data_IF_620444181246
#
_entry.id   IF_620444181246
#
_cell.length_a   1.000
_cell.length_b   1.000
_cell.length_c   1.000
_cell.angle_alpha   90.00
_cell.angle_beta   90.00
_cell.angle_gamma   90.00
#
_symmetry.space_group_name_H-M   'P 1'
#
loop_
_entity.id
_entity.type
_entity.pdbx_description
1 polymer ?
#
# COMPACT_ATOMS: atom_id res chain seq x y z
N UNK A 1 12.80 6.50 11.31
CA UNK A 1 11.90 4.97 10.59
C UNK A 1 12.53 3.89 11.07
N UNK A 2 11.33 3.33 11.44
CA UNK A 2 11.11 1.78 11.65
C UNK A 2 11.48 1.13 10.81
N UNK A 3 12.20 -0.26 10.37
CA UNK A 3 11.70 -1.29 9.76
C UNK A 3 10.61 -1.96 9.94
N UNK A 4 9.62 -2.21 8.64
CA UNK A 4 8.93 -3.55 8.71
C UNK A 4 8.48 -4.50 7.65
N UNK A 5 7.74 -4.84 7.74
CA UNK A 5 7.03 -6.30 6.71
C UNK A 5 5.62 -6.77 6.58
N UNK A 6 5.21 -6.78 5.52
CA UNK A 6 4.05 -6.77 4.79
C UNK A 6 3.63 -8.31 5.25
N UNK A 7 3.21 -9.02 6.07
CA UNK A 7 3.17 -10.32 6.67
C UNK A 7 2.11 -11.35 5.72
N UNK A 8 1.67 -10.74 4.61
CA UNK A 8 1.09 -11.15 3.31
C UNK A 8 1.87 -12.41 3.07
N UNK A 9 3.23 -12.27 3.20
CA UNK A 9 4.61 -13.08 2.57
C UNK A 9 4.67 -14.45 3.22
N UNK A 10 3.91 -14.44 4.35
CA UNK A 10 4.28 -15.38 5.71
C UNK A 10 2.69 -16.06 5.97
N UNK A 11 1.67 -15.91 5.23
CA UNK A 11 0.29 -16.19 5.21
C UNK A 11 0.31 -17.73 5.11
N UNK A 12 1.28 -18.73 4.78
CA UNK A 12 1.44 -20.01 4.66
C UNK A 12 2.20 -20.50 5.81
N UNK A 13 2.04 -19.55 6.78
CA UNK A 13 2.97 -19.99 8.23
C UNK A 13 1.81 -19.34 9.23
N UNK A 14 2.05 -20.29 10.59
CA UNK A 14 1.13 -19.58 11.85
C UNK A 14 1.86 -18.40 12.38
N UNK A 15 0.66 -17.85 12.68
CA UNK A 15 0.97 -16.07 13.07
C UNK A 15 2.44 -16.06 14.01
N UNK A 16 2.52 -17.06 15.06
CA UNK A 16 3.52 -17.01 15.80
C UNK A 16 4.68 -17.17 15.33
N UNK A 17 4.98 -18.58 14.21
CA UNK A 17 6.23 -18.97 13.36
C UNK A 17 6.85 -17.25 12.94
N UNK A 18 5.88 -16.90 11.78
CA UNK A 18 5.99 -15.87 11.09
C UNK A 18 6.44 -14.49 11.95
N UNK A 19 6.06 -14.14 13.44
CA UNK A 19 6.35 -13.14 14.19
C UNK A 19 7.63 -13.50 14.52
N UNK A 20 8.22 -14.70 15.13
CA UNK A 20 9.47 -14.98 15.73
C UNK A 20 10.12 -14.88 14.65
N UNK A 21 9.95 -15.31 13.43
CA UNK A 21 10.94 -15.25 12.14
C UNK A 21 11.13 -13.40 12.14
N UNK A 22 10.25 -12.93 11.93
CA UNK A 22 10.31 -11.37 11.34
C UNK A 22 11.39 -10.52 12.19
N UNK A 23 11.09 -10.64 13.98
CA UNK A 23 11.63 -10.15 14.96
C UNK A 23 13.04 -10.94 15.12
N UNK A 24 12.97 -12.16 14.67
CA UNK A 24 14.69 -12.56 14.65
C UNK A 24 15.63 -11.79 13.22
N UNK A 25 14.71 -11.39 12.25
CA UNK A 25 15.08 -10.15 11.35
C UNK A 25 15.62 -9.00 12.08
N UNK A 26 15.33 -8.83 12.73
CA UNK A 26 15.50 -7.16 13.82
C UNK A 26 14.48 -6.24 13.40
N UNK A 27 13.51 -6.87 12.31
CA UNK A 27 12.47 -5.72 12.29
C UNK A 27 11.63 -5.21 13.23
N UNK A 28 11.07 -4.55 13.39
CA UNK A 28 9.97 -3.24 14.79
C UNK A 28 8.39 -3.34 14.55
N UNK A 29 8.36 -3.55 12.95
CA UNK A 29 6.76 -3.40 12.99
C UNK A 29 6.65 -4.59 11.81
N UNK A 30 5.17 -4.81 11.93
CA UNK A 30 4.54 -5.77 11.19
C UNK A 30 3.13 -5.21 10.85
N UNK A 31 2.62 -5.25 9.11
CA UNK A 31 1.73 -5.18 8.62
C UNK A 31 1.03 -6.34 8.56
N UNK A 32 -0.68 -6.55 8.12
CA UNK A 32 -1.29 -7.41 8.53
C UNK A 32 -2.27 -7.73 8.02
N UNK A 33 -2.60 -8.38 7.19
CA UNK A 33 -4.03 -8.61 6.08
C UNK A 33 -5.20 -9.12 6.86
N UNK A 34 -5.92 -8.28 6.83
CA UNK A 34 -7.24 -8.74 7.24
C UNK A 34 -8.54 -8.40 6.45
N UNK A 35 -8.46 -9.07 5.02
CA UNK A 35 -9.43 -9.00 3.97
C UNK A 35 -8.75 -8.48 2.37
N UNK A 36 -9.57 -8.41 1.77
CA UNK A 36 -8.88 -7.60 0.29
C UNK A 36 -8.42 -9.01 -0.37
N UNK A 37 -7.51 -8.63 -1.18
CA UNK A 37 -6.81 -9.18 -1.86
C UNK A 37 -5.87 -10.13 -0.91
N UNK A 38 -5.07 -9.13 0.30
CA UNK A 38 -4.06 -10.07 1.01
C UNK A 38 -4.41 -11.50 1.79
N UNK A 39 -6.29 -11.03 1.84
CA UNK A 39 -6.62 -12.15 2.76
C UNK A 39 -6.51 -12.23 4.21
N UNK A 40 -6.94 -12.77 5.17
CA UNK A 40 -6.85 -13.06 6.68
C UNK A 40 -6.35 -13.90 7.09
N UNK A 41 -5.17 -14.33 6.50
CA UNK A 41 -4.90 -15.51 7.25
C UNK A 41 -4.49 -15.38 9.24
N UNK A 42 -3.94 -14.65 9.33
CA UNK A 42 -3.22 -14.07 10.32
C UNK A 42 -4.07 -12.99 11.12
N UNK A 43 -5.19 -12.38 10.88
CA UNK A 43 -6.09 -11.72 11.03
C UNK A 43 -7.41 -11.27 10.74
N UNK A 44 -8.15 -12.31 11.01
CA UNK A 44 -9.66 -12.08 11.34
C UNK A 44 -10.06 -11.54 11.64
N UNK A 45 -11.17 -9.88 11.25
CA UNK A 45 -11.36 -9.16 11.76
C UNK A 45 -12.48 -9.27 12.30
N UNK A 46 -13.34 -10.50 12.02
CA UNK A 46 -14.76 -10.81 12.48
C UNK A 46 -14.47 -11.14 13.56
N UNK A 47 -13.51 -12.34 13.93
CA UNK A 47 -13.32 -13.08 14.63
C UNK A 47 -12.90 -12.33 15.93
N UNK A 48 -12.07 -11.56 15.75
CA UNK A 48 -11.34 -10.62 16.70
C UNK A 48 -12.12 -9.62 17.14
N UNK A 49 -13.07 -8.67 16.35
CA UNK A 49 -14.03 -7.82 16.68
C UNK A 49 -15.25 -9.02 17.90
N UNK A 50 -15.75 -9.92 17.35
CA UNK A 50 -16.58 -10.55 18.43
C UNK A 50 -16.15 -11.60 19.82
N UNK A 51 -14.42 -11.52 19.65
CA UNK A 51 -13.95 -12.36 20.92
C UNK A 51 -12.81 -11.47 21.43
N UNK A 52 -13.16 -10.91 22.61
CA UNK A 52 -12.28 -10.15 23.38
C UNK A 52 -10.71 -10.63 24.31
N UNK A 53 -10.77 -12.20 24.10
CA UNK A 53 -9.46 -13.21 24.57
C UNK A 53 -8.91 -13.38 23.33
N UNK A 54 -9.34 -13.43 22.30
CA UNK A 54 -9.13 -13.73 20.84
C UNK A 54 -7.84 -12.51 20.63
N UNK A 55 -8.88 -11.32 20.72
CA UNK A 55 -8.20 -10.14 20.72
C UNK A 55 -6.86 -9.63 21.34
N UNK A 56 -7.00 -10.11 22.76
CA UNK A 56 -6.17 -9.88 23.88
C UNK A 56 -4.89 -10.40 23.22
N UNK A 57 -4.79 -11.98 23.13
CA UNK A 57 -3.91 -13.12 22.55
C UNK A 57 -3.74 -12.28 21.34
N UNK A 58 -3.92 -12.34 20.27
CA UNK A 58 -3.38 -11.16 18.90
C UNK A 58 -2.71 -10.44 19.28
N UNK A 59 -3.08 -9.65 20.07
CA UNK A 59 -2.10 -8.37 20.37
C UNK A 59 -0.98 -8.73 21.25
N UNK A 60 -1.40 -9.16 22.34
CA UNK A 60 0.32 -9.73 23.09
C UNK A 60 0.98 -10.52 22.05
N UNK A 61 0.55 -11.24 21.13
CA UNK A 61 1.43 -12.76 20.09
C UNK A 61 2.55 -10.78 19.45
N UNK A 62 1.80 -10.12 19.07
CA UNK A 62 2.78 -9.39 18.43
C UNK A 62 3.77 -7.94 19.31
N UNK A 63 3.36 -7.99 20.37
CA UNK A 63 4.05 -6.80 21.01
C UNK A 63 4.87 -7.78 22.36
N UNK A 64 4.45 -8.96 22.55
CA UNK A 64 5.30 -9.84 23.08
C UNK A 64 6.95 -9.82 22.76
N UNK A 65 7.02 -9.38 21.23
CA UNK A 65 7.90 -9.74 20.40
C UNK A 65 8.86 -8.27 20.36
N UNK A 66 8.48 -7.49 20.69
CA UNK A 66 9.05 -6.02 20.45
C UNK A 66 8.62 -5.23 19.02
N UNK A 67 7.75 -5.99 18.47
CA UNK A 67 6.87 -5.68 17.32
C UNK A 67 5.40 -4.67 17.60
N UNK A 68 5.56 -3.89 16.57
CA UNK A 68 4.23 -2.99 16.36
C UNK A 68 3.44 -3.13 15.07
N UNK A 69 2.28 -3.48 15.15
CA UNK A 69 1.21 -3.27 14.16
C UNK A 69 1.27 -2.04 13.35
N UNK A 70 2.02 -1.98 12.26
CA UNK A 70 1.86 -0.18 11.41
C UNK A 70 0.83 0.02 10.58
N UNK A 71 0.23 -1.01 10.04
CA UNK A 71 -1.24 -0.96 9.30
C UNK A 71 -1.85 -2.40 9.09
N UNK A 72 -3.09 -2.10 9.28
CA UNK A 72 -4.18 -3.27 8.67
C UNK A 72 -4.50 -3.18 7.47
N UNK A 73 -4.46 -4.00 6.61
CA UNK A 73 -4.31 -3.94 5.26
C UNK A 73 -5.73 -5.02 4.14
N UNK A 74 -6.45 -4.29 3.89
CA UNK A 74 -7.66 -4.97 3.17
C UNK A 74 -7.78 -4.44 1.94
N UNK A 75 -6.60 -4.80 0.97
CA UNK A 75 -6.52 -4.35 -0.50
C UNK A 75 -7.87 -4.50 -1.53
N UNK A 76 -8.79 -3.76 -1.51
CA UNK A 76 -9.83 -4.77 -2.39
C UNK A 76 -10.33 -3.31 -3.50
N UNK A 77 -11.85 -4.02 -4.02
CA UNK A 77 -12.65 -2.63 -5.04
C UNK A 77 -13.67 -2.51 -4.54
N UNK A 78 -13.98 -1.89 -3.66
CA UNK A 78 -15.54 -1.43 -3.42
C UNK A 78 -16.09 -0.78 -3.97
N UNK A 79 -15.89 -0.16 -5.05
CA UNK A 79 -16.90 -0.07 -6.44
C UNK A 79 -16.77 -0.67 -7.35
N UNK A 80 -16.46 -1.92 -7.18
CA UNK A 80 -16.63 -2.94 -8.16
C UNK A 80 -18.25 -2.80 -8.78
N UNK A 81 -17.92 -3.20 -10.29
CA UNK A 81 -19.37 -2.65 -11.00
C UNK A 81 -20.16 -3.67 -10.60
N UNK A 82 -19.86 -5.26 -9.74
CA UNK A 82 -20.95 -6.36 -9.07
C UNK A 82 -20.95 -6.17 -7.91
N UNK A 83 -21.85 -6.06 -7.58
CA UNK A 83 -22.46 -5.29 -6.31
C UNK A 83 -22.20 -6.31 -4.94
N UNK A 84 -22.19 -7.60 -5.72
CA UNK A 84 -21.05 -9.32 -4.48
C UNK A 84 -20.19 -8.90 -3.95
N UNK A 85 -19.23 -8.49 -5.18
CA UNK A 85 -17.64 -7.86 -5.12
C UNK A 85 -17.25 -6.75 -3.93
N UNK A 86 -18.05 -5.54 -4.54
CA UNK A 86 -17.91 -4.46 -3.89
C UNK A 86 -18.31 -4.37 -2.21
N UNK A 87 -19.44 -5.45 -2.12
CA UNK A 87 -19.80 -5.71 -1.20
C UNK A 87 -18.51 -6.03 -0.07
N UNK A 88 -18.31 -7.24 0.12
CA UNK A 88 -17.71 -7.90 -0.08
C UNK A 88 -16.20 -6.99 0.37
N UNK A 89 -16.06 -6.55 -0.64
CA UNK A 89 -14.28 -5.78 -0.24
C UNK A 89 -14.62 -4.34 0.47
N UNK A 90 -15.80 -3.58 0.85
CA UNK A 90 -16.60 -2.63 1.93
C UNK A 90 -17.00 -3.18 2.87
N UNK A 91 -17.57 -4.64 3.19
CA UNK A 91 -17.38 -5.20 4.48
C UNK A 91 -16.09 -5.00 4.99
N UNK A 92 -15.22 -5.72 4.70
CA UNK A 92 -13.76 -6.23 5.60
C UNK A 92 -13.13 -4.55 5.36
N UNK A 93 -13.31 -3.39 4.61
CA UNK A 93 -12.47 -2.11 5.51
C UNK A 93 -13.16 -2.08 6.49
N UNK A 94 -14.89 -2.09 6.68
CA UNK A 94 -15.79 -2.15 7.64
C UNK A 94 -15.26 -2.19 8.81
N UNK A 95 -15.04 -3.73 8.48
CA UNK A 95 -14.43 -4.42 9.49
C UNK A 95 -13.23 -3.90 10.02
N UNK A 96 -12.02 -3.88 9.75
CA UNK A 96 -10.96 -3.59 9.11
C UNK A 96 -10.26 -1.99 10.37
N UNK A 97 -11.37 -1.00 9.77
CA UNK A 97 -11.50 -0.26 10.61
C UNK A 97 -11.27 0.28 12.03
N UNK A 98 -12.73 -0.70 12.16
CA UNK A 98 -13.65 -1.07 13.35
C UNK A 98 -12.59 -1.89 14.31
N UNK A 99 -11.50 -2.88 14.03
CA UNK A 99 -10.92 -3.98 14.54
C UNK A 99 -9.30 -2.85 14.41
N UNK A 100 -8.74 -2.07 13.34
CA UNK A 100 -7.54 -0.80 14.05
C UNK A 100 -8.11 0.18 15.23
N UNK A 101 -9.11 0.94 15.32
CA UNK A 101 -9.44 1.41 16.95
C UNK A 101 -9.43 0.52 17.68
N UNK A 102 -10.08 -0.58 17.92
CA UNK A 102 -9.70 -1.30 18.58
C UNK A 102 -8.12 -1.89 19.32
N UNK A 103 -7.44 -2.07 18.53
CA UNK A 103 -5.99 -2.64 18.77
C UNK A 103 -5.06 -1.23 18.91
N UNK A 104 -5.63 0.09 18.73
CA UNK A 104 -5.46 1.11 18.93
C UNK A 104 -3.75 1.38 17.38
N UNK A 105 -4.32 0.72 16.12
CA UNK A 105 -3.57 0.95 14.90
C UNK A 105 -4.02 1.86 14.35
N UNK A 106 -3.09 3.39 13.92
CA UNK A 106 -3.41 4.29 13.19
C UNK A 106 -3.83 4.00 11.87
N UNK A 107 -3.41 3.19 11.08
CA UNK A 107 -3.71 2.68 9.14
C UNK A 107 -4.11 1.77 8.88
N UNK A 108 -5.42 2.08 8.31
CA UNK A 108 -5.62 1.12 7.56
C UNK A 108 -5.40 1.48 5.69
N UNK A 109 -4.65 -0.02 5.24
CA UNK A 109 -3.95 0.48 4.06
C UNK A 109 -5.25 -0.17 3.13
N UNK A 110 -5.59 0.23 1.93
CA UNK A 110 -6.58 -0.07 0.86
C UNK A 110 -6.49 0.19 -0.69
N UNK A 111 -7.17 -0.27 -1.60
CA UNK A 111 -7.18 0.72 -2.96
C UNK A 111 -8.30 1.44 -2.85
N UNK A 112 -8.04 2.51 -3.91
CA UNK A 112 -9.24 3.46 -3.97
C UNK A 112 -10.68 2.75 -4.54
N UNK A 113 -10.59 1.36 -4.95
CA UNK A 113 -11.56 1.58 -6.19
C UNK A 113 -11.32 1.48 -7.79
N UNK A 114 -11.85 0.94 -8.66
CA UNK A 114 -12.36 1.24 -9.66
C UNK A 114 -13.73 0.64 -10.47
N UNK A 115 -14.44 1.64 -10.59
CA UNK A 115 -15.79 1.55 -11.21
C UNK A 115 -15.81 1.42 -12.48
N UNK A 116 -16.99 0.66 -12.83
CA UNK A 116 -17.23 0.68 -14.37
C UNK A 116 -17.15 1.69 -15.10
N UNK A 117 -17.81 1.96 -16.74
CA UNK A 117 -17.82 3.24 -17.31
C UNK A 117 -19.54 3.75 -17.00
N UNK A 118 -20.74 3.31 -16.28
CA UNK A 118 -21.84 3.32 -16.23
C UNK A 118 -22.44 2.37 -14.98
N UNK A 119 -23.42 2.88 -14.38
CA UNK A 119 -24.18 2.05 -13.70
C UNK A 119 -24.62 0.71 -13.32
N UNK A 120 -24.66 0.27 -14.79
CA UNK A 120 -24.65 -1.09 -15.23
C UNK A 120 -23.62 -1.59 -15.50
N UNK A 121 -22.58 -1.45 -15.49
CA UNK A 121 -21.29 -2.07 -15.92
C UNK A 121 -21.11 -3.56 -15.20
N UNK A 122 -20.49 -4.54 -16.54
CA UNK A 122 -19.72 -5.65 -15.49
C UNK A 122 -18.24 -5.62 -14.78
N UNK A 123 -17.96 -4.83 -15.30
CA UNK A 123 -16.20 -4.93 -15.30
C UNK A 123 -15.73 -3.70 -14.94
N UNK A 124 -14.89 -3.40 -13.83
CA UNK A 124 -14.39 -2.44 -13.78
C UNK A 124 -13.30 -1.66 -15.31
N UNK A 125 -13.16 -0.14 -15.68
CA UNK A 125 -12.71 0.26 -16.17
C UNK A 125 -12.17 1.65 -16.07
N UNK A 126 -10.55 1.50 -16.29
CA UNK A 126 -9.34 2.07 -15.81
C UNK A 126 -9.17 3.03 -17.40
N UNK A 127 -9.57 4.23 -16.97
CA UNK A 127 -9.36 5.25 -18.45
C UNK A 127 -7.73 5.52 -17.89
N UNK A 128 -7.24 5.59 -19.12
CA UNK A 128 -5.68 5.81 -19.10
C UNK A 128 -4.97 7.09 -19.88
N UNK A 129 -5.87 7.18 -21.26
CA UNK A 129 -5.76 7.44 -22.32
C UNK A 129 -6.83 9.10 -22.68
N UNK A 130 -6.48 9.85 -22.92
CA UNK A 130 -7.21 11.36 -22.91
C UNK A 130 -7.93 11.57 -24.18
N UNK A 131 -8.51 10.57 -25.13
CA UNK A 131 -8.61 10.40 -26.25
C UNK A 131 -9.16 9.05 -26.93
N UNK A 132 -9.91 8.46 -27.07
CA UNK A 132 -11.62 9.62 -27.52
C UNK A 132 -11.83 10.24 -26.29
N UNK A 133 -12.49 11.51 -26.32
CA UNK A 133 -13.62 12.27 -25.46
C UNK A 133 -14.25 11.05 -24.69
N UNK A 134 -14.61 9.84 -25.07
CA UNK A 134 -15.45 9.23 -24.11
C UNK A 134 -14.79 8.33 -22.98
N UNK A 135 -13.25 8.41 -22.90
CA UNK A 135 -12.98 7.94 -22.15
C UNK A 135 -12.69 9.58 -20.59
N UNK A 136 -12.83 10.97 -21.54
CA UNK A 136 -12.85 11.46 -20.30
C UNK A 136 -14.38 11.76 -19.64
N UNK A 137 -15.50 11.94 -20.53
CA UNK A 137 -16.78 11.07 -20.11
C UNK A 137 -16.63 9.85 -18.96
N UNK A 138 -15.97 9.38 -19.16
CA UNK A 138 -16.16 8.07 -18.36
C UNK A 138 -15.31 8.59 -17.17
N UNK A 139 -14.14 9.07 -16.73
CA UNK A 139 -13.27 9.55 -15.81
C UNK A 139 -14.19 10.72 -14.81
N UNK A 140 -14.83 11.53 -15.48
CA UNK A 140 -15.64 12.43 -14.79
C UNK A 140 -16.79 11.77 -14.56
N UNK A 141 -17.65 10.61 -14.65
CA UNK A 141 -18.41 10.07 -14.50
C UNK A 141 -18.47 9.59 -13.15
N UNK A 142 -17.08 8.40 -13.27
CA UNK A 142 -16.79 7.95 -12.44
C UNK A 142 -16.14 8.21 -10.42
N UNK A 143 -15.12 9.70 -11.45
CA UNK A 143 -14.79 10.08 -9.82
C UNK A 143 -16.29 10.86 -9.14
N UNK A 144 -17.18 11.49 -10.30
CA UNK A 144 -18.59 12.38 -9.67
C UNK A 144 -19.69 11.45 -8.89
N UNK A 145 -19.61 10.25 -9.56
CA UNK A 145 -20.83 9.58 -9.09
C UNK A 145 -20.16 8.48 -8.30
N UNK A 146 -19.03 8.16 -8.46
CA UNK A 146 -19.00 6.70 -7.25
C UNK A 146 -17.65 6.77 -6.17
N UNK A 147 -16.52 7.57 -6.80
CA UNK A 147 -15.06 7.67 -6.20
C UNK A 147 -15.38 8.83 -4.80
N UNK A 148 -15.89 10.13 -5.48
CA UNK A 148 -15.56 10.62 -3.88
C UNK A 148 -16.74 10.86 -3.34
N UNK A 149 -18.47 10.10 -3.99
CA UNK A 149 -19.04 9.79 -2.69
C UNK A 149 -19.13 8.83 -1.67
N UNK A 150 -18.03 7.91 -2.13
CA UNK A 150 -17.72 6.66 -1.66
C UNK A 150 -16.70 7.30 -0.36
N UNK A 151 -15.79 8.17 -0.89
CA UNK A 151 -14.37 7.85 0.26
C UNK A 151 -15.12 9.52 0.83
N UNK A 152 -16.15 10.44 0.33
CA UNK A 152 -16.27 11.20 1.30
C UNK A 152 -17.26 10.58 3.06
N UNK A 153 -17.85 9.74 2.49
CA UNK A 153 -18.98 9.10 3.51
C UNK A 153 -17.57 8.11 4.30
N UNK A 154 -16.82 7.03 3.84
CA UNK A 154 -15.87 5.94 4.33
C UNK A 154 -14.91 6.75 4.82
N UNK A 155 -14.22 7.38 4.32
CA UNK A 155 -13.15 8.32 5.08
C UNK A 155 -13.84 9.04 6.65
N UNK A 156 -15.06 9.58 6.48
CA UNK A 156 -15.55 10.57 7.69
C UNK A 156 -15.53 8.97 8.71
N UNK A 157 -16.27 8.04 7.89
CA UNK A 157 -16.17 6.66 8.58
C UNK A 157 -14.98 6.38 9.62
N UNK A 158 -13.75 6.20 9.00
CA UNK A 158 -12.80 6.15 9.20
C UNK A 158 -12.08 7.11 10.34
N UNK A 159 -12.04 8.38 9.63
CA UNK A 159 -12.06 9.47 11.34
C UNK A 159 -12.58 9.36 12.32
N UNK A 160 -14.09 9.12 12.46
CA UNK A 160 -14.69 9.00 13.17
C UNK A 160 -14.22 7.26 14.34
N UNK A 161 -13.62 6.89 14.04
CA UNK A 161 -12.52 5.18 14.62
C UNK A 161 -11.29 6.05 14.84
N UNK A 162 -10.30 7.39 14.80
CA UNK A 162 -9.19 7.83 14.78
C UNK A 162 -8.49 6.90 13.86
N UNK A 163 -8.88 6.38 12.53
CA UNK A 163 -8.36 5.73 11.94
C UNK A 163 -8.04 6.48 10.38
N UNK A 164 -6.68 6.66 9.92
CA UNK A 164 -6.12 7.38 9.12
C UNK A 164 -6.26 6.08 7.40
N UNK A 165 -6.67 6.26 6.69
CA UNK A 165 -6.79 5.88 4.93
C UNK A 165 -5.70 5.84 4.24
N UNK A 166 -5.16 4.91 4.24
CA UNK A 166 -3.25 4.75 3.18
C UNK A 166 -4.05 4.07 2.16
N UNK A 167 -4.27 4.72 1.15
CA UNK A 167 -4.71 4.84 -0.33
C UNK A 167 -3.16 4.30 -1.07
N UNK A 168 -2.97 3.24 -1.47
CA UNK A 168 -1.75 2.48 -2.45
C UNK A 168 -2.40 3.13 -3.94
N UNK A 169 -0.89 3.77 -4.04
CA UNK A 169 -0.91 4.43 -5.82
C UNK A 169 -1.06 3.41 -6.64
N UNK A 170 -2.05 2.24 -6.61
CA UNK A 170 -1.60 1.19 -7.75
C UNK A 170 -2.71 1.28 -9.57
N UNK A 171 -1.93 1.39 -10.50
CA UNK A 171 -2.34 1.21 -11.55
C UNK A 171 -3.21 0.25 -11.94
N UNK A 172 -5.07 0.36 -12.35
CA UNK A 172 -5.80 -0.32 -12.41
C UNK A 172 -6.64 0.50 -11.43
N UNK A 173 -6.76 1.56 -10.43
CA UNK A 173 -7.18 1.87 -9.67
C UNK A 173 -7.39 3.38 -9.65
N UNK A 174 -8.84 4.21 -9.18
CA UNK A 174 -8.93 5.40 -9.20
C UNK A 174 -7.55 6.94 -8.65
N UNK A 175 -7.58 6.03 -7.95
CA UNK A 175 -6.25 6.80 -7.00
C UNK A 175 -5.10 5.99 -7.28
N UNK A 176 -3.88 6.44 -8.25
CA UNK A 176 -2.73 6.00 -8.81
C UNK A 176 -1.60 6.57 -9.09
N UNK A 177 -2.28 8.43 -8.86
CA UNK A 177 -0.87 9.16 -9.18
C UNK A 177 -0.90 10.19 -7.64
N UNK A 178 -0.10 10.86 -7.68
CA UNK A 178 0.14 12.11 -6.37
C UNK A 178 -1.31 12.83 -6.56
N UNK A 179 -1.52 13.37 -8.20
CA UNK A 179 -2.48 14.14 -8.69
C UNK A 179 -3.94 13.94 -8.08
N UNK A 180 -4.31 12.17 -8.39
CA UNK A 180 -5.61 11.41 -8.27
C UNK A 180 -5.58 11.59 -6.37
N UNK A 181 -4.80 11.76 -5.93
CA UNK A 181 -4.47 11.19 -4.01
C UNK A 181 -5.07 12.98 -3.72
N UNK A 182 -4.43 13.74 -4.24
CA UNK A 182 -4.59 14.85 -3.67
C UNK A 182 -6.04 15.55 -4.23
N UNK A 183 -6.46 15.08 -5.90
CA UNK A 183 -7.91 15.56 -5.51
C UNK A 183 -9.10 14.54 -4.66
N UNK A 184 -8.59 13.71 -4.38
CA UNK A 184 -8.90 12.97 -3.11
C UNK A 184 -9.28 13.08 -1.82
N UNK A 185 -7.78 13.56 -1.46
CA UNK A 185 -7.89 14.11 -0.39
C UNK A 185 -8.87 15.64 -0.14
N UNK A 186 -8.37 16.46 -1.07
CA UNK A 186 -9.20 17.61 -1.07
C UNK A 186 -10.84 17.12 -1.24
N UNK A 187 -11.20 16.24 -1.47
CA UNK A 187 -12.96 15.97 -1.85
C UNK A 187 -13.55 15.52 -0.54
N UNK A 188 -12.59 14.62 0.40
CA UNK A 188 -12.94 13.39 1.28
C UNK A 188 -12.05 14.02 2.75
N UNK A 189 -11.30 14.89 2.83
CA UNK A 189 -10.31 15.17 3.97
C UNK A 189 -8.86 14.77 3.99
N UNK A 190 -8.55 15.13 5.31
CA UNK A 190 -7.19 14.77 5.82
C UNK A 190 -6.67 13.28 6.24
N UNK A 191 -7.99 12.25 6.60
CA UNK A 191 -8.06 11.14 6.84
C UNK A 191 -7.46 10.62 5.14
N UNK A 192 -7.59 10.99 4.36
CA UNK A 192 -7.35 10.14 3.12
C UNK A 192 -5.63 10.46 3.12
N UNK A 193 -4.63 9.51 2.44
CA UNK A 193 -3.02 10.20 2.42
C UNK A 193 -2.93 8.43 1.55
N UNK A 194 -1.76 8.33 1.49
CA UNK A 194 -1.14 7.70 0.58
C UNK A 194 -0.40 6.48 1.61
N UNK A 195 -0.91 5.39 1.00
CA UNK A 195 0.33 4.32 1.33
C UNK A 195 1.45 3.86 0.08
N UNK A 196 2.53 4.45 0.06
CA UNK A 196 2.92 5.10 -1.36
C UNK A 196 3.85 3.98 -1.45
N UNK A 197 4.13 3.26 -2.39
CA UNK A 197 4.84 2.11 -3.23
C UNK A 197 5.43 2.74 -4.39
N UNK A 198 7.02 3.08 -4.60
CA UNK A 198 7.63 3.28 -5.17
C UNK A 198 7.59 2.12 -6.51
N UNK A 199 7.10 1.07 -6.24
CA UNK A 199 7.20 -0.35 -7.71
C UNK A 199 6.51 0.19 -8.22
N UNK A 200 4.86 1.14 -7.75
CA UNK A 200 3.97 1.63 -8.88
C UNK A 200 4.21 2.78 -9.59
N UNK A 201 5.36 3.85 -9.13
CA UNK A 201 5.61 5.03 -9.51
C UNK A 201 6.44 4.78 -10.81
N UNK A 202 7.59 4.28 -10.37
CA UNK A 202 8.75 4.02 -11.74
C UNK A 202 7.58 3.41 -13.22
N UNK A 203 6.85 2.10 -13.07
CA UNK A 203 6.62 1.89 -14.43
C UNK A 203 4.99 2.96 -14.98
N UNK A 204 4.58 3.62 -14.11
CA UNK A 204 4.11 4.83 -14.55
C UNK A 204 4.65 6.25 -14.85
N UNK A 205 5.98 5.86 -14.93
CA UNK A 205 6.88 7.13 -15.55
C UNK A 205 7.02 8.01 -13.92
N UNK A 206 7.24 8.25 -13.18
CA UNK A 206 6.85 8.60 -11.76
C UNK A 206 8.08 9.11 -11.22
N UNK A 207 8.77 9.60 -10.96
CA UNK A 207 9.98 9.64 -10.23
C UNK A 207 9.20 9.32 -8.06
N UNK A 208 9.28 8.08 -8.15
CA UNK A 208 9.29 8.20 -6.36
C UNK A 208 9.39 9.19 -5.15
N UNK A 209 10.85 9.86 -5.48
CA UNK A 209 11.66 11.39 -4.65
C UNK A 209 10.29 12.42 -5.06
N UNK A 210 10.04 12.73 -6.29
CA UNK A 210 9.48 13.54 -6.41
C UNK A 210 7.86 13.66 -5.88
N UNK A 211 7.34 12.17 -5.69
CA UNK A 211 6.08 11.90 -5.36
C UNK A 211 5.98 12.32 -3.39
N UNK A 212 7.15 11.69 -2.94
CA UNK A 212 7.24 11.78 -1.46
C UNK A 212 7.40 13.32 -1.61
N UNK A 213 8.38 14.02 -2.35
CA UNK A 213 7.94 15.75 -1.92
C UNK A 213 6.61 16.55 -2.04
N UNK A 214 6.19 15.97 -3.45
CA UNK A 214 4.29 16.65 -3.47
C UNK A 214 3.72 16.17 -2.72
N UNK A 215 3.48 15.10 -1.78
CA UNK A 215 2.71 14.61 -1.00
C UNK A 215 3.08 14.40 0.69
N UNK A 216 4.36 14.53 0.24
CA UNK A 216 5.26 14.82 2.26
C UNK A 216 4.57 16.12 2.80
N UNK A 217 4.87 17.02 1.38
CA UNK A 217 4.69 18.57 1.84
C UNK A 217 3.02 18.87 2.41
N UNK A 218 2.63 17.88 2.27
CA UNK A 218 0.65 18.18 2.82
C UNK A 218 0.83 17.53 3.86
N UNK A 219 1.72 16.43 4.39
CA UNK A 219 1.37 15.38 5.01
C UNK A 219 0.38 13.99 4.60
N UNK A 220 0.46 13.93 3.41
CA UNK A 220 0.03 13.05 2.40
C UNK A 220 0.26 11.48 2.73
N UNK A 221 0.77 11.37 3.22
CA UNK A 221 1.79 9.59 3.14
C UNK A 221 1.41 9.41 4.28
N UNK A 222 0.80 8.31 4.76
CA UNK A 222 -0.02 7.65 5.81
C UNK A 222 1.58 6.45 6.17
N UNK A 223 1.68 5.79 5.29
CA UNK A 223 2.19 4.63 5.24
C UNK A 223 3.15 4.29 3.78
N UNK A 224 4.37 3.67 3.45
CA UNK A 224 5.13 3.24 2.50
C UNK A 224 5.65 2.00 2.75
N UNK A 225 5.13 1.68 1.09
CA UNK A 225 5.63 0.40 1.22
C UNK A 225 7.06 0.45 0.52
N UNK A 226 8.25 -0.54 0.84
CA UNK A 226 9.06 -1.05 0.05
C UNK A 226 9.19 -2.21 -0.83
N UNK A 227 9.03 -2.06 -2.01
CA UNK A 227 8.75 -2.77 -3.04
C UNK A 227 9.65 -2.05 -3.74
N UNK A 228 10.09 -2.75 -4.92
CA UNK A 228 11.61 -2.26 -5.85
C UNK A 228 10.59 -2.66 -7.32
N UNK A 229 10.58 -2.24 -8.52
CA UNK A 229 10.95 -2.40 -10.38
C UNK A 229 11.94 -2.15 -11.17
N UNK A 230 12.33 -3.26 -12.25
CA UNK A 230 13.14 -3.11 -13.16
C UNK A 230 12.28 -2.70 -13.94
N UNK A 231 12.16 -1.51 -15.03
CA UNK A 231 12.21 -1.58 -16.31
C UNK A 231 12.78 -2.47 -17.44
N UNK A 232 12.64 -2.87 -18.21
CA UNK A 232 13.09 -4.08 -19.01
C UNK A 232 13.08 -3.08 -20.43
N UNK A 233 14.82 -2.89 -20.80
CA UNK A 233 14.74 -1.62 -21.96
C UNK A 233 14.68 -1.84 -23.31
N UNK A 234 14.56 -3.12 -23.33
CA UNK A 234 13.85 -4.15 -24.51
C UNK A 234 12.49 -4.16 -24.72
N UNK A 235 12.00 -4.36 -23.53
CA UNK A 235 10.52 -5.03 -23.81
C UNK A 235 9.57 -3.94 -23.47
N UNK A 236 9.94 -2.54 -23.12
CA UNK A 236 9.14 -1.56 -23.21
C UNK A 236 8.98 -0.54 -23.94
N UNK A 237 10.15 -1.01 -24.75
CA UNK A 237 10.21 -0.46 -26.72
C UNK A 237 9.16 -1.28 -27.44
N UNK A 238 8.85 -2.52 -26.84
CA UNK A 238 7.83 -3.00 -27.69
C UNK A 238 6.28 -3.23 -27.14
N UNK A 239 6.07 -2.31 -25.65
CA UNK A 239 4.88 -3.14 -25.43
C UNK A 239 4.70 -1.42 -24.48
N UNK A 240 5.59 -0.90 -24.24
CA UNK A 240 5.20 0.44 -23.43
C UNK A 240 4.77 -0.07 -21.74
N UNK A 241 4.93 1.03 -21.30
CA UNK A 241 4.63 0.38 -19.88
C UNK A 241 3.45 0.77 -19.30
N UNK A 242 2.20 0.26 -20.42
CA UNK A 242 1.00 0.05 -19.68
C UNK A 242 0.93 -1.48 -20.47
N UNK A 243 1.91 -2.60 -20.18
CA UNK A 243 2.28 -3.90 -21.16
C UNK A 243 0.99 -4.15 -19.67
N UNK A 244 0.03 -5.36 -20.57
CA UNK A 244 -1.05 -6.10 -20.16
C UNK A 244 -0.64 -7.30 -20.09
N UNK A 245 0.68 -7.87 -20.72
CA UNK A 245 1.07 -9.17 -20.44
C UNK A 245 0.96 -9.65 -19.23
N UNK A 246 0.49 -11.10 -18.84
CA UNK A 246 0.43 -12.10 -17.53
C UNK A 246 2.10 -11.57 -17.08
N UNK A 247 2.06 -11.95 -15.65
CA UNK A 247 2.81 -11.97 -14.31
C UNK A 247 4.20 -12.84 -14.76
N UNK A 248 3.32 -14.16 -15.43
CA UNK A 248 4.07 -15.31 -15.56
C UNK A 248 4.39 -15.66 -16.58
N UNK A 249 4.97 -14.63 -17.75
CA UNK A 249 5.58 -14.15 -18.80
C UNK A 249 6.64 -13.22 -18.91
N UNK A 250 7.97 -13.40 -17.48
CA UNK A 250 8.43 -12.49 -16.64
C UNK A 250 9.99 -11.93 -18.00
N UNK A 251 9.61 -12.80 -18.78
CA UNK A 251 10.94 -12.63 -20.35
C UNK A 251 10.45 -11.70 -21.32
N UNK A 252 9.18 -11.40 -20.81
CA UNK A 252 8.39 -10.61 -22.30
C UNK A 252 7.64 -9.29 -21.64
N UNK A 253 7.65 -9.25 -20.41
CA UNK A 253 7.28 -7.99 -19.65
C UNK A 253 8.16 -6.71 -19.91
N UNK A 254 7.38 -5.49 -19.96
CA UNK A 254 8.42 -4.50 -19.85
C UNK A 254 8.72 -3.76 -18.79
N UNK A 255 8.08 -4.47 -17.40
CA UNK A 255 8.29 -4.07 -16.38
C UNK A 255 8.35 -5.71 -15.38
N UNK A 256 8.64 -5.80 -13.47
CA UNK A 256 8.96 -6.89 -13.20
C UNK A 256 8.72 -5.72 -11.73
N UNK A 257 8.26 -6.47 -10.70
CA UNK A 257 8.52 -5.89 -9.55
C UNK A 257 9.80 -7.09 -8.88
N UNK A 258 10.48 -6.12 -8.72
CA UNK A 258 11.74 -6.83 -7.54
C UNK A 258 11.87 -7.02 -6.24
N UNK A 259 12.45 -7.23 -5.53
CA UNK A 259 13.04 -7.50 -4.19
C UNK A 259 14.31 -5.76 -4.24
N UNK A 260 13.57 -5.28 -2.90
CA UNK A 260 14.83 -3.67 -2.84
C UNK A 260 16.14 -4.14 -3.46
N UNK A 261 16.72 -3.03 -4.02
CA UNK A 261 18.64 -2.96 -4.51
C UNK A 261 17.98 -3.61 -5.78
N UNK A 262 17.32 -5.04 -6.03
CA UNK A 262 17.33 -5.22 -7.79
C UNK A 262 16.50 -5.08 -8.99
N UNK A 263 15.67 -3.74 -8.54
CA UNK A 263 15.39 -2.77 -9.51
C UNK A 263 16.31 -2.18 -9.70
N UNK A 264 16.57 -1.15 -8.86
CA UNK A 264 17.25 0.36 -8.60
C UNK A 264 18.52 0.41 -7.87
N UNK A 265 19.26 0.91 -7.51
CA UNK A 265 20.04 1.16 -7.09
C UNK A 265 20.44 1.39 -5.60
N UNK A 266 21.04 1.20 -4.54
CA UNK A 266 21.11 1.57 -3.74
C UNK A 266 20.99 2.87 -3.26
N UNK A 267 21.75 3.73 -4.19
CA UNK A 267 21.88 5.23 -4.31
C UNK A 267 20.23 5.72 -4.67
N UNK A 268 19.72 5.34 -5.14
CA UNK A 268 18.17 5.52 -5.24
C UNK A 268 17.35 5.25 -3.99
N UNK A 269 17.65 4.27 -2.90
CA UNK A 269 16.92 3.69 -2.03
C UNK A 269 17.58 4.64 -0.83
N UNK A 270 18.33 5.43 -1.01
CA UNK A 270 19.06 6.03 0.25
C UNK A 270 18.56 7.86 -0.27
N UNK A 271 17.80 8.23 -1.32
CA UNK A 271 17.76 9.52 -1.86
C UNK A 271 15.82 9.11 -0.95
N UNK A 272 15.33 7.72 -1.56
CA UNK A 272 14.09 7.58 -1.28
C UNK A 272 13.88 7.76 0.17
N UNK A 273 14.82 7.34 0.91
CA UNK A 273 14.56 7.71 2.55
C UNK A 273 14.85 8.99 3.29
N UNK A 274 16.23 9.81 2.31
CA UNK A 274 16.13 11.14 2.61
C UNK A 274 15.30 11.77 2.36
N UNK A 275 14.31 11.50 1.01
CA UNK A 275 13.35 12.98 0.76
C UNK A 275 12.32 12.24 2.15
N UNK A 276 11.88 10.72 2.25
CA UNK A 276 10.70 10.76 3.49
C UNK A 276 10.93 11.33 5.07
N UNK A 277 12.60 11.03 4.99
CA UNK A 277 12.80 12.03 6.46
C UNK A 277 12.61 13.85 6.40
N UNK A 278 13.24 14.20 5.00
CA UNK A 278 12.86 15.48 4.66
C UNK A 278 11.49 16.14 5.04
N UNK A 279 10.38 15.40 4.47
CA UNK A 279 9.28 15.73 4.74
C UNK A 279 7.90 15.73 6.04
N UNK A 280 9.40 15.09 6.94
CA UNK A 280 8.78 14.43 8.27
C UNK A 280 8.44 13.41 8.18
N UNK A 281 8.18 12.74 7.16
CA UNK A 281 7.80 10.85 7.51
C UNK A 281 8.70 10.09 8.36
N UNK A 282 8.42 9.79 9.59
CA UNK A 282 9.00 9.00 10.28
C UNK A 282 8.45 7.64 10.84
N UNK A 283 7.63 7.14 10.21
CA UNK A 283 7.17 6.11 10.62
C UNK A 283 7.49 4.64 10.16
N UNK A 284 6.59 3.95 9.16
CA UNK A 284 7.21 2.39 9.09
C UNK A 284 7.58 2.44 7.24
N UNK A 285 8.83 1.71 7.50
CA UNK A 285 9.18 1.17 5.77
C UNK A 285 8.95 -0.14 5.93
N UNK A 286 7.62 -0.66 5.17
CA UNK A 286 7.03 -2.36 5.25
C UNK A 286 7.69 -2.63 4.07
N UNK A 287 8.49 -3.72 4.23
CA UNK A 287 8.98 -4.70 3.10
C UNK A 287 7.84 -5.32 1.94
N UNK A 288 7.34 -5.47 1.59
CA UNK A 288 6.59 -5.93 0.42
C UNK A 288 7.33 -6.38 -0.92
N UNK A 289 7.17 -7.77 -1.13
CA UNK A 289 8.04 -8.59 -1.89
C UNK A 289 7.27 -9.81 -2.49
N UNK A 290 7.03 -9.00 -4.34
CA UNK A 290 6.45 -9.62 -5.37
C UNK A 290 7.51 -10.19 -6.45
N UNK A 291 8.97 -10.34 -5.88
CA UNK A 291 9.77 -10.80 -6.80
C UNK A 291 9.78 -12.06 -7.12
N UNK A 292 9.11 -12.27 -8.84
CA UNK A 292 9.24 -13.50 -9.34
C UNK A 292 10.29 -14.55 -9.42
N UNK A 293 11.63 -13.72 -9.03
CA UNK A 293 13.16 -14.32 -9.49
C UNK A 293 13.57 -14.91 -8.08
N UNK A 294 12.95 -14.96 -7.37
CA UNK A 294 13.81 -15.03 -5.96
C UNK A 294 12.42 -16.00 -5.43
N UNK A 295 12.85 -16.89 -4.18
CA UNK A 295 12.08 -17.08 -3.41
C UNK A 295 11.44 -15.85 -2.05
N UNK A 296 10.57 -15.81 -1.48
CA UNK A 296 9.61 -15.36 -0.22
C UNK A 296 10.72 -15.44 0.65
N UNK A 297 11.71 -16.19 0.73
CA UNK A 297 12.94 -16.32 2.16
C UNK A 297 14.03 -15.59 1.40
N UNK A 298 14.66 -15.40 0.30
CA UNK A 298 15.71 -14.83 -0.19
C UNK A 298 15.43 -13.69 -0.67
N UNK A 299 14.54 -13.23 -1.45
CA UNK A 299 14.23 -11.58 -1.25
C UNK A 299 13.83 -10.81 -0.12
N UNK A 300 12.97 -11.56 0.73
CA UNK A 300 12.73 -10.55 1.43
C UNK A 300 14.50 -10.68 2.43
N UNK A 301 15.29 -11.57 3.22
CA UNK A 301 16.02 -11.60 3.59
C UNK A 301 17.41 -10.37 2.81
N UNK A 302 17.31 -9.99 1.26
CA UNK A 302 17.53 -9.65 0.87
C UNK A 302 17.21 -7.92 0.59
N UNK A 303 16.27 -7.58 0.72
CA UNK A 303 15.38 -6.90 1.21
C UNK A 303 15.97 -6.03 2.65
N UNK A 304 16.12 -6.98 3.55
CA UNK A 304 15.83 -7.04 4.82
C UNK A 304 17.77 -5.87 5.37
N UNK A 305 18.67 -7.05 4.68
CA UNK A 305 20.12 -6.78 4.18
C UNK A 305 20.35 -5.09 3.52
N UNK A 306 19.68 -4.87 2.49
CA UNK A 306 19.63 -3.61 2.06
C UNK A 306 19.42 -2.56 2.60
N UNK A 307 17.61 -2.61 3.21
CA UNK A 307 17.38 -1.74 3.44
C UNK A 307 18.02 -1.11 5.16
N UNK A 308 18.31 -2.03 5.94
CA UNK A 308 19.00 -1.85 7.13
C UNK A 308 20.53 -0.63 6.09
N UNK A 309 20.84 -0.64 4.97
CA UNK A 309 22.28 -0.05 5.40
C UNK A 309 21.89 1.59 4.80
N UNK A 310 20.42 1.73 4.70
CA UNK A 310 20.08 3.01 4.14
C UNK A 310 18.98 3.80 5.09
N UNK A 311 18.22 2.70 5.68
CA UNK A 311 17.17 3.43 6.26
C UNK A 311 17.92 4.26 7.43
N UNK A 312 17.48 5.58 7.45
CA UNK A 312 17.49 6.55 8.83
C UNK A 312 16.56 5.78 10.15
N UNK A 313 17.20 5.63 10.97
CA UNK A 313 16.49 4.97 12.17
C UNK A 313 16.56 6.33 13.14
N UNK A 314 17.37 7.01 13.45
CA UNK A 314 17.53 7.78 14.77
C UNK A 314 16.33 9.34 14.28
N UNK A 315 16.33 9.80 15.45
CA UNK A 315 15.27 10.81 15.08
C UNK A 315 16.38 11.88 14.75
N UNK A 316 15.59 13.44 14.42
CA UNK A 316 16.54 14.29 13.76
C UNK A 316 17.54 14.79 14.80
N UNK A 317 18.54 15.16 14.91
CA UNK A 317 19.94 15.64 15.85
C UNK A 317 19.68 17.53 15.37
N UNK A 318 19.99 18.35 16.66
CA UNK A 318 20.75 19.30 16.36
C UNK A 318 21.88 19.74 15.41
N UNK A 319 21.44 20.75 14.41
CA UNK A 319 22.61 21.52 13.50
C UNK A 319 23.72 22.02 14.22
N UNK A 320 24.59 21.06 15.15
CA UNK A 320 25.98 21.65 15.65
C UNK A 320 26.59 22.40 15.08
N UNK A 321 26.71 22.48 13.83
CA UNK A 321 27.60 23.13 12.97
C UNK A 321 26.47 24.75 12.59
N UNK A 322 25.70 24.98 13.42
CA UNK A 322 25.13 26.20 12.93
C UNK A 322 24.91 27.20 14.28
#
# INVERSE_FOLDING_TARGET
MKLGVFMVLFGGRKLEDALDYVASKGLKAVEIGTGGNPGNSHCDPKLLLENETALKEFKHAVESRGLMISALSCHGNPLHPQKELARKDHDDFVHTVKLAQKLGVEVVNTFSGCPGDHENAKYPNWPVAPWPNDYQEILAWQWENKVIPYWREWGAFAAEHGVKVGLELHGGFSVHTPATLLRLREAAGEVIGANLDPSHMWWQGIDPVQAIHILGRQGAIHHFHAKDTVIDPVNVNMHGLTDMQSYEKMLDRAWQFRSVGYGHDMKTWADIMSALRLVGYDYVVSIEHEDGLMSVEEGFSKAVDNLHQVLIQEPLADMWWV
#
